data_IF_015536073529
#
_entry.id   IF_015536073529
#
_cell.length_a   1.000
_cell.length_b   1.000
_cell.length_c   1.000
_cell.angle_alpha   90.00
_cell.angle_beta   90.00
_cell.angle_gamma   90.00
#
_symmetry.space_group_name_H-M   'P 1'
#
loop_
_entity.id
_entity.type
_entity.pdbx_description
1 polymer ?
#
# COMPACT_ATOMS: atom_id res chain seq x y z
N UNK A 1 10.73 0.03 -8.16
CA UNK A 1 10.58 0.32 -9.41
C UNK A 1 9.48 -0.05 -9.94
N UNK A 2 8.61 0.29 -10.82
CA UNK A 2 8.00 0.30 -11.50
C UNK A 2 8.25 -0.62 -13.07
N UNK A 3 7.75 -1.92 -12.76
CA UNK A 3 7.53 -2.89 -14.33
C UNK A 3 7.43 -2.85 -15.14
N UNK A 4 5.96 -1.62 -15.39
CA UNK A 4 5.46 -1.44 -17.02
C UNK A 4 5.07 -2.69 -17.04
N UNK A 5 5.23 -3.24 -18.36
CA UNK A 5 4.27 -4.48 -18.83
C UNK A 5 5.76 -5.54 -18.67
N UNK A 6 6.77 -5.45 -17.69
CA UNK A 6 7.61 -6.47 -17.71
C UNK A 6 7.12 -7.12 -16.73
N UNK A 7 6.89 -8.74 -16.92
CA UNK A 7 5.73 -9.46 -15.61
C UNK A 7 6.62 -10.29 -14.75
N UNK A 8 7.89 -9.87 -14.99
CA UNK A 8 9.23 -10.76 -14.21
C UNK A 8 9.91 -9.52 -13.33
N UNK A 9 10.02 -10.05 -11.97
CA UNK A 9 10.69 -9.30 -10.63
C UNK A 9 11.94 -9.77 -11.18
N UNK A 10 12.79 -8.37 -11.12
CA UNK A 10 14.53 -8.67 -11.22
C UNK A 10 15.15 -8.30 -9.99
N UNK A 11 15.84 -9.50 -9.66
CA UNK A 11 17.34 -9.62 -8.16
C UNK A 11 16.28 -10.24 -7.78
N UNK A 12 17.08 -10.78 -6.75
CA UNK A 12 16.52 -11.76 -5.00
C UNK A 12 15.19 -11.41 -5.08
N UNK A 13 14.03 -12.40 -5.24
CA UNK A 13 12.88 -12.26 -4.91
C UNK A 13 12.04 -13.35 -4.23
N UNK A 14 10.83 -12.75 -3.31
CA UNK A 14 9.86 -13.83 -3.06
C UNK A 14 8.85 -14.50 -3.75
N UNK A 15 8.56 -16.29 -3.70
CA UNK A 15 7.58 -15.99 -4.47
C UNK A 15 6.27 -15.67 -4.27
N UNK A 16 5.53 -15.85 -4.89
CA UNK A 16 3.93 -15.25 -4.74
C UNK A 16 2.94 -16.51 -5.47
N UNK A 17 2.09 -16.64 -4.31
CA UNK A 17 1.25 -17.69 -4.19
C UNK A 17 -0.37 -17.45 -4.49
N UNK A 18 -0.93 -17.75 -5.21
CA UNK A 18 -2.60 -17.76 -4.88
C UNK A 18 -2.51 -19.13 -4.50
N UNK A 19 -3.95 -19.15 -3.34
CA UNK A 19 -4.53 -19.97 -3.01
C UNK A 19 -5.73 -20.36 -4.06
N UNK A 20 -5.40 -21.54 -4.61
CA UNK A 20 -6.72 -22.30 -5.74
C UNK A 20 -8.27 -22.46 -5.11
N UNK A 21 -9.33 -23.09 -5.09
CA UNK A 21 -10.44 -23.68 -4.78
C UNK A 21 -10.48 -24.91 -3.92
N UNK A 22 -9.27 -25.87 -4.94
CA UNK A 22 -8.94 -27.22 -4.26
C UNK A 22 -7.83 -26.78 -3.30
N UNK A 23 -7.68 -25.62 -2.58
CA UNK A 23 -6.83 -25.53 -1.74
C UNK A 23 -5.28 -25.88 -1.89
N UNK A 24 -5.15 -26.05 -3.32
CA UNK A 24 -3.30 -25.96 -3.81
C UNK A 24 -3.10 -24.65 -3.43
N UNK A 25 -1.63 -24.20 -3.96
CA UNK A 25 -0.98 -22.80 -3.90
C UNK A 25 -0.30 -23.06 -5.64
N UNK A 26 -0.87 -22.18 -6.37
CA UNK A 26 -0.17 -21.21 -8.01
C UNK A 26 0.51 -20.28 -7.39
N UNK A 27 2.03 -20.75 -7.91
CA UNK A 27 3.13 -19.95 -8.35
C UNK A 27 2.65 -19.04 -9.17
N UNK A 28 2.56 -17.42 -8.95
CA UNK A 28 2.22 -16.61 -9.78
C UNK A 28 3.66 -15.05 -9.43
N UNK A 29 3.90 -16.27 -9.53
CA UNK A 29 5.66 -14.95 -9.03
C UNK A 29 5.73 -14.41 -10.36
N UNK A 30 5.61 -14.61 -11.63
CA UNK A 30 5.27 -13.96 -12.68
C UNK A 30 3.88 -13.72 -13.35
N UNK A 31 3.86 -12.23 -12.93
CA UNK A 31 2.10 -11.82 -13.46
C UNK A 31 2.86 -10.64 -14.34
N UNK A 32 2.10 -9.54 -14.94
CA UNK A 32 1.64 -8.60 -15.54
C UNK A 32 1.54 -7.75 -14.41
N UNK A 33 1.80 -7.05 -13.68
CA UNK A 33 1.26 -5.63 -12.67
C UNK A 33 0.28 -4.82 -13.34
N UNK A 34 0.48 -4.29 -14.92
CA UNK A 34 0.42 -3.24 -15.77
C UNK A 34 -1.14 -2.39 -15.79
N UNK A 35 -1.93 -3.94 -16.02
CA UNK A 35 -3.37 -3.78 -15.50
C UNK A 35 -4.06 -3.49 -14.61
N UNK A 36 -3.02 -2.98 -13.25
CA UNK A 36 -3.74 -1.89 -11.99
C UNK A 36 -2.80 -0.69 -12.15
N UNK A 37 -2.35 -0.74 -13.37
CA UNK A 37 -1.40 1.09 -13.34
C UNK A 37 -1.09 1.58 -12.45
N UNK A 38 -1.37 2.51 -11.74
CA UNK A 38 -0.37 2.85 -10.44
C UNK A 38 -1.35 2.85 -9.15
N UNK A 39 -1.72 2.03 -9.32
CA UNK A 39 -2.48 1.59 -7.87
C UNK A 39 -2.04 0.56 -7.61
N UNK A 40 -0.78 0.04 -8.08
CA UNK A 40 -0.26 -0.93 -7.22
C UNK A 40 0.88 -1.97 -7.56
N UNK A 41 1.29 -1.32 -9.14
CA UNK A 41 2.39 -1.52 -9.60
C UNK A 41 3.88 -1.56 -9.37
N UNK A 42 4.30 -1.09 -7.96
CA UNK A 42 5.60 -0.41 -7.24
C UNK A 42 5.79 -1.83 -6.39
N UNK A 43 7.09 -2.06 -7.13
CA UNK A 43 8.11 -3.29 -6.37
C UNK A 43 8.95 -2.89 -5.69
N UNK A 44 9.41 -3.21 -4.28
CA UNK A 44 10.18 -2.44 -3.14
C UNK A 44 10.34 -3.72 -1.92
N UNK A 45 11.57 -3.48 -1.88
CA UNK A 45 12.17 -3.94 -0.41
C UNK A 45 11.34 -3.51 0.89
N UNK A 46 11.36 -4.75 1.97
CA UNK A 46 11.01 -4.26 3.23
C UNK A 46 12.05 -2.71 3.55
N UNK A 47 13.34 -2.99 3.65
CA UNK A 47 14.07 -1.66 3.85
C UNK A 47 13.83 -0.41 3.29
N UNK A 48 13.76 -0.35 2.02
CA UNK A 48 12.98 1.03 1.04
C UNK A 48 11.74 1.56 1.50
N UNK A 49 11.05 0.81 2.05
CA UNK A 49 9.67 0.88 1.98
C UNK A 49 9.85 1.35 3.62
N UNK A 50 10.74 1.16 4.55
CA UNK A 50 10.86 1.58 6.21
C UNK A 50 11.85 3.20 5.66
N UNK A 51 12.85 3.03 4.48
CA UNK A 51 13.54 4.27 4.18
C UNK A 51 12.15 5.58 3.73
N UNK A 52 11.34 4.85 2.94
CA UNK A 52 10.88 5.68 2.51
C UNK A 52 9.31 6.55 2.97
N UNK A 53 9.16 5.72 4.31
CA UNK A 53 8.06 6.10 5.45
C UNK A 53 9.02 7.01 6.44
N UNK A 54 10.03 6.76 6.86
CA UNK A 54 10.92 8.00 7.54
C UNK A 54 11.30 8.85 6.78
N UNK A 55 11.47 9.45 5.24
CA UNK A 55 11.86 10.28 4.78
C UNK A 55 10.48 11.09 4.75
N UNK A 56 9.27 10.30 4.91
CA UNK A 56 8.03 11.08 4.49
C UNK A 56 7.80 11.51 5.37
N UNK A 57 7.83 10.66 6.52
CA UNK A 57 6.88 11.21 8.10
C UNK A 57 7.96 12.19 8.74
N UNK A 58 9.45 12.48 8.43
CA UNK A 58 10.38 13.38 8.81
C UNK A 58 10.16 14.46 7.91
N UNK A 59 9.24 14.80 6.81
CA UNK A 59 8.85 16.13 6.10
C UNK A 59 10.20 16.01 5.08
N UNK A 60 11.37 14.78 4.85
CA UNK A 60 12.18 14.62 3.99
C UNK A 60 11.83 14.95 2.50
N UNK A 61 10.65 14.24 1.81
CA UNK A 61 10.44 14.10 0.65
C UNK A 61 8.90 15.06 0.34
N UNK A 62 8.28 16.00 1.51
CA UNK A 62 6.81 16.64 1.12
C UNK A 62 7.39 17.74 1.90
N UNK A 63 6.69 19.22 1.88
CA UNK A 63 6.94 20.31 2.70
C UNK A 63 6.05 20.11 3.57
N UNK A 64 5.59 20.95 4.75
CA UNK A 64 5.03 20.90 5.75
C UNK A 64 3.33 20.69 5.34
N UNK A 65 2.85 21.58 4.55
CA UNK A 65 1.83 21.94 3.39
C UNK A 65 1.24 20.24 2.86
N UNK A 66 2.08 19.95 2.73
CA UNK A 66 1.84 18.67 1.49
C UNK A 66 1.50 17.47 2.64
N UNK A 67 2.49 17.38 3.56
CA UNK A 67 2.27 16.22 4.96
C UNK A 67 1.12 16.43 5.12
N UNK A 68 0.74 17.79 6.19
CA UNK A 68 -0.41 17.85 6.46
C UNK A 68 -1.70 17.51 5.73
N UNK A 69 -2.06 17.50 4.72
CA UNK A 69 -3.36 17.32 3.90
C UNK A 69 -2.78 15.85 3.36
N UNK A 70 -1.80 15.00 3.66
CA UNK A 70 -1.80 13.28 3.28
C UNK A 70 -2.19 12.61 5.14
N UNK A 71 -2.21 13.37 5.95
CA UNK A 71 -2.75 12.85 7.35
C UNK A 71 -4.15 13.72 7.98
N UNK A 72 -4.61 14.45 7.16
CA UNK A 72 -6.10 14.94 7.42
C UNK A 72 -7.25 14.41 5.87
N UNK A 73 -8.31 13.88 7.70
CA UNK A 73 -8.97 13.13 6.96
C UNK A 73 -10.45 14.32 6.32
N UNK A 74 -11.04 13.43 5.57
CA UNK A 74 -12.23 14.57 5.34
C UNK A 74 -12.89 15.01 6.68
N UNK A 75 -13.86 16.05 5.79
CA UNK A 75 -15.11 16.56 7.08
C UNK A 75 -15.85 15.25 7.62
N UNK A 76 -16.57 15.47 8.39
CA UNK A 76 -17.21 14.40 9.12
C UNK A 76 -18.19 13.17 9.40
N UNK A 77 -18.99 14.45 8.30
CA UNK A 77 -19.72 14.10 7.48
C UNK A 77 -19.87 12.93 6.20
N UNK A 78 -18.56 12.68 5.84
CA UNK A 78 -17.97 12.03 4.91
C UNK A 78 -17.96 10.56 5.64
N UNK A 79 -18.18 9.27 5.45
CA UNK A 79 -18.90 7.89 5.79
C UNK A 79 -18.34 7.76 4.98
N UNK A 80 -17.26 5.69 5.73
CA UNK A 80 -17.18 4.77 4.92
C UNK A 80 -18.33 4.15 3.84
N UNK A 81 -18.31 3.85 2.82
CA UNK A 81 -19.30 3.27 2.15
C UNK A 81 -19.72 2.08 2.71
N UNK A 82 -18.63 0.89 2.89
CA UNK A 82 -19.24 -0.45 3.56
C UNK A 82 -19.30 -0.40 4.59
N UNK A 83 -19.55 0.21 5.64
CA UNK A 83 -20.27 0.57 7.37
C UNK A 83 -20.82 2.02 7.75
N UNK A 84 -20.71 2.75 7.15
CA UNK A 84 -21.15 3.87 7.63
C UNK A 84 -20.51 4.66 8.26
N UNK A 85 -19.27 4.09 9.54
CA UNK A 85 -18.05 4.67 9.93
C UNK A 85 -17.47 5.87 9.65
N UNK A 86 -16.72 6.61 10.84
CA UNK A 86 -16.08 8.05 10.00
C UNK A 86 -15.35 7.45 8.92
N UNK A 87 -15.02 8.43 8.56
CA UNK A 87 -13.24 8.42 7.05
C UNK A 87 -12.53 8.00 8.00
N UNK A 88 -11.89 6.96 7.05
CA UNK A 88 -10.56 6.66 7.67
C UNK A 88 -8.97 7.07 6.35
N UNK A 89 -9.91 7.13 5.66
CA UNK A 89 -8.80 7.41 4.52
C UNK A 89 -8.41 9.00 4.02
N UNK A 90 -7.17 9.40 3.63
CA UNK A 90 -7.29 11.10 3.48
C UNK A 90 -6.21 10.79 1.95
N UNK A 91 -5.57 11.44 1.25
CA UNK A 91 -4.97 11.65 -0.14
C UNK A 91 -3.77 10.74 0.28
N UNK A 92 -4.67 9.34 -0.07
CA UNK A 92 -3.31 8.09 -0.32
C UNK A 92 -2.81 7.33 1.00
N UNK A 93 -3.28 7.72 1.96
CA UNK A 93 -2.96 7.47 3.34
C UNK A 93 -4.12 6.92 4.07
N UNK A 94 -4.11 5.92 4.95
CA UNK A 94 -5.50 5.54 5.64
C UNK A 94 -4.72 5.63 7.29
N UNK A 95 -5.52 6.16 8.25
CA UNK A 95 -5.47 5.82 9.44
C UNK A 95 -6.03 5.04 10.53
N UNK A 96 -5.30 4.68 11.53
CA UNK A 96 -5.71 3.48 12.86
C UNK A 96 -5.69 3.60 13.76
N UNK A 97 -6.03 3.56 14.90
CA UNK A 97 -5.29 3.97 16.62
C UNK A 97 -5.95 2.68 16.94
N UNK A 98 -4.36 2.37 17.80
CA UNK A 98 -4.29 1.82 18.29
C UNK A 98 -3.62 1.29 19.81
N UNK A 99 -4.20 1.08 20.75
CA UNK A 99 -3.56 1.66 22.35
C UNK A 99 -3.73 3.01 22.33
N UNK A 100 -4.43 4.04 21.56
CA UNK A 100 -4.47 5.38 21.66
C UNK A 100 -2.88 6.04 20.99
N UNK A 101 -2.55 5.48 20.40
CA UNK A 101 -1.12 5.93 19.14
C UNK A 101 -2.34 5.56 17.77
N UNK A 102 -2.37 6.51 17.26
CA UNK A 102 -2.77 6.90 15.79
C UNK A 102 -1.73 6.99 14.89
N UNK A 103 -1.85 5.55 13.79
CA UNK A 103 -0.95 5.47 13.12
C UNK A 103 -1.41 6.00 11.24
N UNK A 104 -0.37 6.02 10.81
CA UNK A 104 -0.39 6.70 9.52
C UNK A 104 0.02 5.88 8.42
N UNK A 105 -0.71 5.39 7.14
CA UNK A 105 0.23 4.21 6.37
C UNK A 105 -0.74 3.51 5.23
N UNK A 106 -0.43 2.75 4.74
CA UNK A 106 -1.24 2.05 3.51
C UNK A 106 -1.11 0.20 3.42
N UNK A 107 -2.33 0.05 3.59
CA UNK A 107 -1.78 -1.37 3.18
C UNK A 107 -2.03 -1.97 1.87
N UNK A 108 -1.28 -3.07 1.25
CA UNK A 108 -1.16 -3.26 0.37
C UNK A 108 -1.27 -4.99 -0.30
N UNK A 109 -2.61 -5.13 -1.06
CA UNK A 109 -2.64 -6.38 -1.68
C UNK A 109 -2.40 -6.46 -2.67
N UNK A 110 -2.00 -7.70 -3.53
CA UNK A 110 -1.76 -8.23 -4.88
C UNK A 110 -2.11 -9.25 -5.09
N UNK A 111 -2.70 -10.40 -6.30
CA UNK A 111 -2.05 -11.30 -6.45
C UNK A 111 -0.83 -12.37 -5.81
N UNK A 112 -1.02 -12.94 -4.91
CA UNK A 112 0.35 -13.43 -4.12
C UNK A 112 0.64 -12.76 -3.43
N UNK A 113 0.97 -11.65 -3.13
CA UNK A 113 1.70 -10.40 -2.18
C UNK A 113 0.80 -9.61 -1.27
N UNK A 114 0.60 -9.41 0.09
CA UNK A 114 0.45 -8.79 1.32
C UNK A 114 1.12 -8.09 1.82
N UNK A 115 1.26 -6.29 2.02
CA UNK A 115 1.81 -5.82 2.64
C UNK A 115 0.62 -4.86 3.73
N UNK A 116 1.03 -4.91 5.21
CA UNK A 116 0.24 -4.56 6.14
C UNK A 116 0.82 -3.62 7.15
#
# INVERSE_FOLDING_TARGET
LTPGDDPRLHGPQVHGYLRMTDGSLRDITVYNPSTTWGEGELVSTVDDLFAFQQALFSGGLLPPRALDKLCTLPPAEVRMWKDGSPARYSMGLQTATVNGVTFWGKTGEMYGYRTR
#
